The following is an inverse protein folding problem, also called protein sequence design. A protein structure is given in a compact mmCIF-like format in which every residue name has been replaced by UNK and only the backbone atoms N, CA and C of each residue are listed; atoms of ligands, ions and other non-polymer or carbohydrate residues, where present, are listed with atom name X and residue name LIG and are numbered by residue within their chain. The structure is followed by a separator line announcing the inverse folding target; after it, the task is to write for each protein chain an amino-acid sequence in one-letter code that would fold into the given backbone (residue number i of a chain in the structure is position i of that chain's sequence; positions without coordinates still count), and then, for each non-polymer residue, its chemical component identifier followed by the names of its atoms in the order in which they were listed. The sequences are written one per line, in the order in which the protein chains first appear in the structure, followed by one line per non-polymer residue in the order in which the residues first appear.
data_IF_885662175533
#
_entry.id   IF_885662175533
#
_cell.length_a   1.000
_cell.length_b   1.000
_cell.length_c   1.000
_cell.angle_alpha   90.00
_cell.angle_beta   90.00
_cell.angle_gamma   90.00
#
_symmetry.space_group_name_H-M   'P 1'
#
loop_
_entity.id
_entity.type
_entity.pdbx_description
1 polymer ?
#
# COMPACT_ATOMS: atom_id res chain seq x y z
N UNK A 1 35.21 -22.86 -8.36
CA UNK A 1 33.93 -24.06 -8.21
C UNK A 1 32.62 -23.17 -8.47
N UNK A 2 31.82 -24.35 -9.29
CA UNK A 2 30.46 -24.42 -10.30
C UNK A 2 29.29 -24.01 -8.58
N UNK A 3 29.08 -22.97 -8.50
CA UNK A 3 27.71 -22.57 -7.70
C UNK A 3 26.46 -23.35 -8.62
N UNK A 4 26.42 -24.94 -8.35
CA UNK A 4 25.12 -25.62 -8.85
C UNK A 4 23.93 -25.29 -8.04
N UNK A 5 23.66 -23.94 -8.55
CA UNK A 5 21.60 -23.42 -8.59
C UNK A 5 21.47 -24.89 -8.17
N UNK A 6 20.42 -24.81 -7.03
CA UNK A 6 19.83 -26.00 -6.86
C UNK A 6 18.29 -25.83 -7.22
N UNK A 7 17.84 -26.13 -8.31
CA UNK A 7 16.89 -26.28 -8.43
C UNK A 7 15.63 -26.97 -7.83
N UNK A 8 15.26 -26.22 -6.97
CA UNK A 8 14.08 -26.79 -5.73
C UNK A 8 12.84 -26.41 -6.60
N UNK A 9 12.18 -27.36 -7.26
CA UNK A 9 10.78 -27.22 -7.34
C UNK A 9 10.22 -27.51 -5.93
N UNK A 10 9.20 -26.24 -5.30
CA UNK A 10 8.83 -26.85 -4.47
C UNK A 10 7.61 -27.91 -4.08
N UNK A 11 8.18 -28.89 -3.36
CA UNK A 11 7.64 -29.65 -3.63
C UNK A 11 7.67 -30.41 -2.09
N UNK A 12 6.25 -31.38 -1.53
CA UNK A 12 5.99 -31.51 -0.54
C UNK A 12 7.45 -32.66 0.79
N UNK A 13 8.39 -32.82 -0.59
CA UNK A 13 9.22 -33.73 -0.19
C UNK A 13 10.73 -32.78 0.16
N UNK A 14 10.59 -31.82 0.10
CA UNK A 14 11.52 -30.95 0.57
C UNK A 14 11.73 -30.84 2.53
N UNK A 15 12.99 -31.25 2.93
CA UNK A 15 13.26 -31.33 4.41
C UNK A 15 12.70 -29.56 4.96
N UNK A 16 12.79 -28.66 4.39
CA UNK A 16 12.28 -27.46 4.75
C UNK A 16 11.28 -26.98 4.20
N UNK A 17 10.18 -27.99 3.64
CA UNK A 17 8.84 -27.25 3.52
C UNK A 17 7.93 -28.17 4.05
N UNK A 18 6.92 -27.69 4.23
CA UNK A 18 5.57 -28.82 5.14
C UNK A 18 4.30 -28.55 4.40
N UNK A 19 4.01 -29.90 3.76
CA UNK A 19 2.86 -30.11 3.42
C UNK A 19 1.58 -29.33 4.35
N UNK A 20 0.62 -28.48 4.76
CA UNK A 20 -0.59 -28.93 5.92
C UNK A 20 -2.15 -28.48 4.83
N UNK A 21 -2.41 -29.39 4.43
CA UNK A 21 -3.86 -29.31 3.91
C UNK A 21 -4.39 -27.94 3.30
N UNK A 22 -3.83 -28.18 1.35
CA UNK A 22 -3.72 -27.73 0.70
C UNK A 22 -2.91 -25.90 0.74
N UNK A 23 -1.47 -26.22 1.62
CA UNK A 23 -1.10 -25.50 2.08
C UNK A 23 0.90 -25.88 1.95
N UNK A 24 1.46 -25.11 1.44
CA UNK A 24 3.54 -25.47 1.76
C UNK A 24 3.85 -24.39 2.24
N UNK A 25 4.32 -24.85 3.25
CA UNK A 25 5.27 -23.36 4.38
C UNK A 25 6.57 -24.17 3.94
N UNK A 26 7.56 -23.31 3.19
CA UNK A 26 9.11 -23.46 3.57
C UNK A 26 9.62 -22.36 4.57
N UNK A 27 10.63 -23.06 5.09
CA UNK A 27 11.36 -21.97 5.69
C UNK A 27 12.57 -22.24 5.68
N UNK A 28 13.40 -21.16 5.34
CA UNK A 28 15.06 -21.73 4.94
C UNK A 28 15.81 -21.43 5.46
N UNK A 29 15.47 -20.97 6.60
CA UNK A 29 16.19 -20.59 7.52
C UNK A 29 17.53 -21.39 8.04
N UNK A 30 18.38 -20.81 7.60
CA UNK A 30 19.97 -22.14 7.74
C UNK A 30 20.20 -23.12 7.34
N UNK A 31 19.50 -23.08 6.37
CA UNK A 31 19.34 -24.06 5.16
C UNK A 31 20.64 -24.11 4.60
N UNK A 32 21.32 -22.72 3.80
CA UNK A 32 22.52 -22.61 2.97
C UNK A 32 21.93 -22.67 1.79
N UNK A 33 20.31 -22.70 1.53
CA UNK A 33 19.54 -22.94 0.14
C UNK A 33 19.47 -20.98 -0.03
N UNK A 34 20.07 -20.53 -1.14
CA UNK A 34 19.59 -19.25 -1.78
C UNK A 34 18.51 -19.65 -2.55
N UNK A 35 18.53 -20.67 -3.76
CA UNK A 35 17.75 -19.90 -4.43
C UNK A 35 16.59 -21.06 -4.68
N UNK A 36 15.11 -20.65 -4.93
CA UNK A 36 14.01 -21.15 -4.81
C UNK A 36 13.17 -21.49 -5.90
N UNK A 37 12.32 -22.04 -6.67
CA UNK A 37 12.09 -21.98 -8.01
C UNK A 37 10.73 -22.91 -7.72
N UNK A 38 9.76 -21.51 -7.77
CA UNK A 38 8.14 -21.91 -8.16
C UNK A 38 7.64 -21.66 -9.16
N UNK A 39 7.71 -23.05 -9.90
CA UNK A 39 7.28 -23.63 -10.93
C UNK A 39 5.43 -23.19 -10.95
N UNK A 40 4.73 -23.46 -12.01
CA UNK A 40 3.28 -23.29 -12.13
C UNK A 40 2.80 -25.10 -11.52
N UNK A 41 2.15 -24.83 -10.86
CA UNK A 41 1.68 -26.78 -10.48
C UNK A 41 0.53 -26.56 -11.45
N UNK A 42 0.48 -28.04 -11.86
CA UNK A 42 -0.73 -28.67 -12.86
C UNK A 42 -1.88 -28.09 -12.23
N UNK A 43 -3.06 -27.36 -12.71
CA UNK A 43 -4.01 -26.92 -12.71
C UNK A 43 -4.80 -27.59 -12.06
N UNK A 44 -4.40 -29.32 -12.26
CA UNK A 44 -4.99 -30.74 -11.50
C UNK A 44 -5.01 -30.69 -10.21
N UNK A 45 -3.86 -30.49 -9.41
CA UNK A 45 -3.10 -30.59 -8.39
C UNK A 45 -3.09 -28.99 -7.61
N UNK A 46 -4.18 -28.89 -6.93
CA UNK A 46 -4.56 -27.76 -6.49
C UNK A 46 -3.83 -27.84 -4.58
N UNK A 47 -2.51 -27.14 -4.73
CA UNK A 47 -2.24 -26.54 -3.04
C UNK A 47 -2.66 -25.32 -3.28
N UNK A 48 -3.51 -24.96 -2.30
CA UNK A 48 -4.38 -23.73 -2.58
C UNK A 48 -3.22 -22.23 -1.78
N UNK A 49 -2.14 -22.59 -1.48
CA UNK A 49 -1.36 -21.52 -0.79
C UNK A 49 0.01 -21.83 -0.44
N UNK A 50 1.24 -21.14 -1.85
CA UNK A 50 2.56 -21.54 -0.88
C UNK A 50 3.28 -20.43 -0.20
N UNK A 51 3.70 -20.54 0.91
CA UNK A 51 4.43 -19.78 2.00
C UNK A 51 5.93 -19.92 1.66
N UNK A 52 6.75 -18.87 1.49
CA UNK A 52 8.09 -19.28 1.25
C UNK A 52 8.49 -18.05 2.34
N UNK A 53 9.73 -18.34 3.27
CA UNK A 53 10.60 -17.96 4.23
C UNK A 53 11.97 -17.84 4.06
N UNK A 54 12.76 -16.91 4.32
CA UNK A 54 13.65 -16.67 4.63
C UNK A 54 14.65 -17.15 3.43
N UNK A 55 14.70 -16.74 2.54
CA UNK A 55 15.60 -17.28 1.47
C UNK A 55 15.98 -16.00 0.62
N UNK A 56 17.24 -16.18 -0.30
CA UNK A 56 17.96 -15.46 -1.21
C UNK A 56 17.35 -14.49 -1.88
N UNK A 57 16.71 -15.68 -2.70
CA UNK A 57 16.41 -15.74 -4.59
C UNK A 57 15.45 -16.40 -4.62
N UNK A 58 14.00 -15.99 -4.65
CA UNK A 58 12.79 -16.72 -5.18
C UNK A 58 13.27 -16.55 -6.81
N UNK A 59 12.70 -17.77 -7.68
CA UNK A 59 12.51 -17.66 -8.93
C UNK A 59 11.22 -17.84 -9.24
N UNK A 60 10.36 -16.93 -9.75
CA UNK A 60 8.40 -17.78 -9.85
C UNK A 60 8.55 -17.81 -11.63
N UNK A 61 8.74 -19.13 -12.01
CA UNK A 61 8.91 -19.19 -13.60
C UNK A 61 7.46 -19.57 -14.02
N UNK A 62 7.28 -19.30 -15.15
CA UNK A 62 6.15 -18.65 -15.70
C UNK A 62 5.01 -17.86 -15.05
N UNK A 63 3.79 -17.63 -15.38
CA UNK A 63 2.64 -16.90 -14.75
C UNK A 63 2.23 -17.65 -13.29
N UNK A 64 2.03 -16.81 -12.93
CA UNK A 64 0.94 -16.86 -11.30
C UNK A 64 -0.02 -17.63 -11.09
N UNK A 65 -0.11 -18.75 -10.86
CA UNK A 65 -1.21 -19.84 -11.01
C UNK A 65 -1.67 -19.96 -10.08
N UNK A 66 -0.77 -19.82 -8.69
CA UNK A 66 -1.35 -20.05 -7.42
C UNK A 66 -1.28 -19.05 -6.44
N UNK A 67 -1.86 -18.88 -5.33
CA UNK A 67 -1.61 -18.08 -4.43
C UNK A 67 -0.06 -18.25 -3.55
N UNK A 68 0.43 -17.26 -3.68
CA UNK A 68 1.74 -16.87 -2.73
C UNK A 68 1.93 -15.89 -1.45
N UNK A 69 2.50 -16.54 -1.01
CA UNK A 69 3.00 -15.21 0.43
C UNK A 69 4.25 -15.23 0.46
N UNK A 70 5.34 -14.39 0.01
CA UNK A 70 6.99 -14.24 0.68
C UNK A 70 7.18 -13.79 1.62
N UNK A 71 8.21 -13.75 2.54
CA UNK A 71 8.60 -12.84 3.53
C UNK A 71 9.79 -13.18 3.76
N UNK A 72 10.49 -12.34 4.07
CA UNK A 72 12.12 -12.00 4.10
C UNK A 72 12.75 -12.79 2.55
N UNK A 73 12.64 -12.09 1.78
CA UNK A 73 13.32 -12.74 0.29
C UNK A 73 13.68 -11.32 0.16
N UNK A 74 15.38 -11.72 0.06
CA UNK A 74 16.22 -10.75 -0.74
C UNK A 74 15.48 -10.22 -2.09
N UNK A 75 15.35 -11.50 -3.16
CA UNK A 75 14.89 -11.14 -4.45
C UNK A 75 14.46 -11.70 -4.68
N UNK A 76 12.61 -11.43 -5.85
CA UNK A 76 11.99 -12.15 -6.46
C UNK A 76 11.96 -11.81 -7.68
N UNK A 77 12.24 -12.65 -8.52
CA UNK A 77 12.92 -12.99 -10.50
C UNK A 77 11.76 -13.54 -10.72
N UNK A 78 10.99 -13.27 -12.26
CA UNK A 78 10.35 -13.53 -12.81
C UNK A 78 11.15 -14.40 -13.96
N UNK A 79 10.56 -15.29 -14.36
CA UNK A 79 10.62 -16.04 -15.31
C UNK A 79 9.80 -16.24 -16.28
N UNK A 80 9.91 -15.31 -17.26
CA UNK A 80 8.92 -15.40 -18.60
C UNK A 80 8.79 -16.78 -18.89
N UNK A 81 8.39 -17.71 -18.96
CA UNK A 81 7.92 -18.97 -19.46
C UNK A 81 6.71 -19.27 -20.10
N UNK A 82 6.57 -19.65 -21.52
CA UNK A 82 5.10 -20.34 -21.63
C UNK A 82 3.87 -19.72 -21.35
N UNK A 83 2.76 -19.88 -22.69
CA UNK A 83 1.67 -19.71 -23.06
C UNK A 83 0.86 -20.51 -21.57
N UNK A 84 0.68 -20.18 -20.38
CA UNK A 84 0.08 -21.00 -19.52
C UNK A 84 -1.63 -20.38 -19.02
N UNK A 85 -2.78 -21.21 -19.02
CA UNK A 85 -3.91 -20.52 -19.39
C UNK A 85 -3.90 -20.90 -17.71
N UNK A 86 -3.72 -19.47 -16.80
CA UNK A 86 -4.15 -19.77 -15.13
C UNK A 86 -5.75 -19.35 -15.35
N UNK A 87 -6.64 -19.32 -14.56
CA UNK A 87 -7.71 -18.65 -13.97
C UNK A 87 -7.39 -17.25 -13.19
N UNK A 88 -7.93 -16.89 -13.11
CA UNK A 88 -8.15 -14.96 -12.78
C UNK A 88 -8.30 -15.83 -10.84
N UNK A 89 -7.43 -14.28 -10.44
CA UNK A 89 -8.16 -14.52 -9.08
C UNK A 89 -6.92 -14.70 -8.12
N UNK A 90 -5.50 -15.03 -8.37
CA UNK A 90 -4.57 -15.41 -7.81
C UNK A 90 -3.53 -14.40 -6.80
N UNK A 91 -3.14 -14.68 -5.45
CA UNK A 91 -2.97 -13.36 -4.48
C UNK A 91 -1.09 -13.26 -4.32
N UNK A 92 -0.80 -12.59 -4.64
CA UNK A 92 0.90 -12.38 -4.58
C UNK A 92 0.67 -11.38 -3.12
N UNK A 93 1.08 -11.72 -1.85
CA UNK A 93 1.55 -11.10 -0.75
C UNK A 93 2.91 -11.24 -0.42
N UNK A 94 3.86 -9.89 -0.29
CA UNK A 94 5.00 -10.22 -0.38
C UNK A 94 5.49 -9.31 1.28
N UNK A 95 6.26 -9.20 1.89
CA UNK A 95 6.85 -8.62 3.11
C UNK A 95 8.56 -9.02 3.14
N UNK A 96 9.10 -7.54 3.08
CA UNK A 96 10.10 -7.41 3.66
C UNK A 96 11.35 -8.43 2.02
N UNK A 97 10.79 -7.51 0.76
CA UNK A 97 11.42 -7.97 -0.12
C UNK A 97 11.29 -7.50 -1.50
N UNK A 98 12.30 -7.59 -2.60
CA UNK A 98 12.83 -6.68 -3.40
C UNK A 98 11.67 -7.78 -4.31
N UNK A 99 11.37 -6.90 -5.58
CA UNK A 99 10.59 -7.31 -6.81
C UNK A 99 11.03 -6.50 -8.06
N UNK A 100 11.53 -7.55 -9.17
CA UNK A 100 11.68 -6.65 -10.37
C UNK A 100 10.73 -5.95 -10.71
N UNK A 101 9.52 -7.02 -11.13
CA UNK A 101 8.18 -6.48 -11.66
C UNK A 101 6.98 -7.10 -10.83
N UNK A 102 5.65 -7.22 -11.06
CA UNK A 102 4.77 -8.00 -10.30
C UNK A 102 4.42 -9.27 -11.82
N UNK A 103 3.86 -10.14 -11.62
CA UNK A 103 3.67 -11.60 -11.83
C UNK A 103 2.57 -11.09 -12.60
N UNK A 104 1.92 -11.10 -14.37
CA UNK A 104 1.08 -10.55 -15.14
C UNK A 104 -0.62 -11.18 -14.47
N UNK A 105 -0.92 -12.43 -13.89
CA UNK A 105 -2.12 -13.19 -13.74
C UNK A 105 -2.12 -13.05 -12.03
N UNK A 106 -1.18 -12.02 -11.21
CA UNK A 106 -2.06 -11.48 -9.85
C UNK A 106 -2.93 -10.75 -9.60
N UNK A 107 -3.98 -10.72 -9.33
CA UNK A 107 -4.86 -9.75 -9.39
C UNK A 107 -5.64 -9.11 -8.20
N UNK A 108 -4.55 -9.42 -6.71
CA UNK A 108 -4.53 -9.61 -5.73
C UNK A 108 -3.30 -9.62 -5.30
N UNK A 109 -2.63 -8.16 -5.10
CA UNK A 109 -1.31 -7.80 -4.63
C UNK A 109 -1.76 -7.08 -3.06
N UNK A 110 -0.59 -7.85 -2.34
CA UNK A 110 0.11 -7.29 -0.81
C UNK A 110 1.65 -7.18 -0.66
N UNK A 111 1.63 -5.84 -1.01
CA UNK A 111 3.32 -5.63 -0.79
C UNK A 111 3.74 -4.19 1.03
N UNK A 112 4.58 -5.35 1.40
CA UNK A 112 4.47 -4.39 2.96
C UNK A 112 6.80 -4.38 3.44
N UNK A 113 6.99 -3.24 3.20
CA UNK A 113 8.34 -3.18 3.57
C UNK A 113 8.88 -3.85 2.30
N UNK A 114 8.48 -3.45 1.12
CA UNK A 114 9.26 -3.90 -0.35
C UNK A 114 9.86 -3.51 -1.10
N UNK A 115 10.83 -3.52 -1.80
CA UNK A 115 11.42 -2.47 -2.74
C UNK A 115 11.02 -2.87 -4.35
N UNK A 116 10.53 -2.19 -4.91
CA UNK A 116 9.85 -2.65 -6.21
C UNK A 116 10.35 -1.76 -7.33
N UNK A 117 11.15 -2.62 -8.61
CA UNK A 117 11.42 -1.39 -9.30
C UNK A 117 10.77 -1.33 -10.64
N UNK A 118 9.59 -1.99 -10.92
CA UNK A 118 8.36 -1.25 -11.87
C UNK A 118 6.83 -2.18 -11.15
N UNK A 119 6.12 -1.64 -10.48
CA UNK A 119 4.17 -2.06 -10.63
C UNK A 119 3.78 -1.78 -11.86
N UNK A 120 3.81 -2.56 -12.97
CA UNK A 120 2.95 -2.15 -14.09
C UNK A 120 2.24 -3.21 -14.33
N UNK A 121 1.48 -3.08 -14.52
CA UNK A 121 -0.16 -3.75 -15.33
C UNK A 121 -0.99 -3.41 -15.74
N UNK A 122 -1.62 -3.25 -16.73
CA UNK A 122 -3.00 -3.73 -18.00
C UNK A 122 -3.78 -4.58 -17.10
N UNK A 123 -3.47 -5.41 -16.60
CA UNK A 123 -4.80 -6.17 -16.09
C UNK A 123 -5.90 -5.58 -14.64
N UNK A 124 -7.04 -6.38 -14.19
CA UNK A 124 -7.67 -5.28 -13.77
C UNK A 124 -7.23 -6.13 -12.20
N UNK A 125 -6.79 -5.37 -11.29
CA UNK A 125 -6.95 -5.49 -9.93
C UNK A 125 -8.01 -5.53 -9.05
N UNK A 126 -8.28 -6.47 -8.16
CA UNK A 126 -9.31 -6.63 -7.82
C UNK A 126 -8.81 -6.10 -6.04
N UNK A 127 -8.04 -5.71 -5.61
CA UNK A 127 -7.07 -5.72 -4.29
C UNK A 127 -5.28 -5.18 -4.69
N UNK A 128 -5.03 -4.34 -4.19
CA UNK A 128 -4.03 -3.47 -4.18
C UNK A 128 -3.84 -3.18 -2.44
N UNK A 129 -2.47 -3.33 -2.11
CA UNK A 129 -2.46 -3.07 -0.70
C UNK A 129 -0.59 -2.69 -0.34
N UNK A 130 -0.28 -1.52 -0.81
CA UNK A 130 1.50 -1.27 -0.57
C UNK A 130 1.20 -0.54 0.67
N UNK A 131 2.20 -1.19 1.71
CA UNK A 131 2.41 -0.68 2.97
C UNK A 131 3.89 -0.39 3.21
N UNK A 132 4.62 0.71 3.64
CA UNK A 132 5.98 0.87 3.80
C UNK A 132 6.88 0.78 2.52
N UNK A 133 6.50 1.01 1.60
CA UNK A 133 7.34 0.21 0.45
C UNK A 133 7.97 1.38 -0.30
N UNK A 134 8.87 1.08 -1.37
CA UNK A 134 9.62 2.35 -2.33
C UNK A 134 9.68 1.37 -3.81
N UNK A 135 8.97 2.15 -4.72
CA UNK A 135 8.39 1.75 -6.07
C UNK A 135 9.00 3.22 -6.82
N UNK A 136 10.00 2.60 -7.47
CA UNK A 136 10.53 3.16 -8.56
C UNK A 136 9.82 3.37 -9.67
N UNK A 137 9.08 2.56 -10.31
CA UNK A 137 8.03 2.67 -11.55
C UNK A 137 6.56 2.31 -10.83
N UNK A 138 5.56 3.45 -11.30
CA UNK A 138 4.01 3.13 -10.69
C UNK A 138 3.28 3.13 -12.15
N UNK A 139 2.54 1.94 -12.90
CA UNK A 139 1.61 2.17 -14.15
C UNK A 139 0.59 1.07 -14.07
N UNK A 140 -0.75 1.80 -13.11
CA UNK A 140 -1.66 0.60 -13.46
C UNK A 140 -2.23 1.27 -14.51
N UNK A 141 -2.77 0.83 -15.45
CA UNK A 141 -3.56 1.33 -16.63
C UNK A 141 -4.91 0.64 -16.43
N UNK A 142 -5.01 -0.37 -15.72
CA UNK A 142 -6.08 -0.70 -15.56
C UNK A 142 -7.17 0.33 -14.97
N UNK A 143 -8.39 0.79 -15.28
CA UNK A 143 -9.17 1.47 -13.77
C UNK A 143 -9.48 0.48 -12.63
N UNK A 144 -9.27 0.89 -11.06
CA UNK A 144 -10.07 0.60 -10.44
C UNK A 144 -10.88 1.07 -10.19
N UNK A 145 -12.35 -0.08 -10.06
CA UNK A 145 -13.69 0.20 -10.16
C UNK A 145 -14.81 -1.44 -9.69
N UNK A 146 -15.67 -0.97 -9.02
CA UNK A 146 -16.19 -1.53 -8.71
C UNK A 146 -15.68 -3.01 -7.45
N UNK A 147 -16.40 -2.53 -6.29
CA UNK A 147 -15.52 -3.52 -5.06
C UNK A 147 -13.91 -3.89 -5.18
N UNK A 148 -13.57 -2.82 -6.30
CA UNK A 148 -11.94 -3.30 -6.12
C UNK A 148 -11.20 -2.31 -4.48
N UNK A 149 -9.99 -2.96 -4.41
CA UNK A 149 -9.54 -1.81 -3.12
C UNK A 149 -8.40 -1.93 -3.56
N UNK A 150 -8.21 -0.35 -3.16
CA UNK A 150 -6.89 0.40 -3.00
C UNK A 150 -5.84 0.96 -2.36
N UNK A 151 -5.36 0.87 -1.24
CA UNK A 151 -4.45 0.81 0.01
C UNK A 151 -3.18 1.28 -0.40
N UNK A 152 -2.65 2.66 -0.66
CA UNK A 152 -1.66 3.42 -0.72
C UNK A 152 -1.01 3.64 0.75
N UNK A 153 -0.36 3.26 1.44
CA UNK A 153 -0.17 3.73 2.76
C UNK A 153 1.25 4.12 3.34
N UNK A 154 1.87 4.95 3.87
CA UNK A 154 3.15 5.12 4.35
C UNK A 154 4.90 4.72 3.22
N UNK A 155 4.52 4.96 2.25
CA UNK A 155 5.02 4.53 0.82
C UNK A 155 5.48 5.57 -0.18
N UNK A 156 7.01 5.59 -0.67
CA UNK A 156 7.32 5.90 -1.72
C UNK A 156 7.39 5.42 -2.96
N UNK A 157 7.21 6.57 -3.95
CA UNK A 157 6.97 6.12 -5.38
C UNK A 157 7.59 7.29 -6.09
N UNK A 158 8.91 6.76 -6.97
CA UNK A 158 9.29 7.49 -7.62
C UNK A 158 8.71 8.53 -8.48
N UNK A 159 8.28 7.48 -9.86
CA UNK A 159 7.41 7.62 -10.60
C UNK A 159 6.36 7.07 -11.02
N UNK A 160 5.38 8.09 -10.43
CA UNK A 160 3.75 7.54 -11.01
C UNK A 160 3.09 7.77 -12.39
N UNK A 161 3.31 7.02 -13.03
CA UNK A 161 2.93 7.30 -14.60
C UNK A 161 1.63 7.20 -14.72
N UNK A 162 0.99 6.21 -14.15
CA UNK A 162 -0.56 5.82 -14.53
C UNK A 162 -1.12 5.28 -13.15
N UNK A 163 -2.76 5.54 -13.15
CA UNK A 163 -3.65 5.23 -12.38
C UNK A 163 -4.58 5.66 -12.14
N UNK A 164 -6.00 4.74 -12.77
CA UNK A 164 -7.32 5.40 -12.98
C UNK A 164 -7.98 5.02 -11.68
N UNK A 165 -8.78 5.76 -11.09
CA UNK A 165 -9.84 4.89 -9.96
C UNK A 165 -11.35 5.65 -10.82
N UNK A 166 -11.81 4.73 -11.16
CA UNK A 166 -13.41 5.26 -10.95
C UNK A 166 -14.37 4.64 -10.07
N UNK A 167 -15.76 5.10 -10.12
CA UNK A 167 -17.19 4.75 -9.55
C UNK A 167 -16.71 3.13 -8.79
N UNK A 168 -17.20 3.02 -7.80
CA UNK A 168 -17.49 2.05 -6.41
C UNK A 168 -16.14 1.23 -6.44
N UNK A 169 -15.20 1.83 -6.36
CA UNK A 169 -13.57 1.66 -5.66
C UNK A 169 -13.49 1.90 -4.38
N UNK A 170 -12.95 0.63 -3.20
CA UNK A 170 -12.79 1.48 -2.10
C UNK A 170 -10.96 2.23 -2.15
N UNK A 171 -11.10 3.06 -1.98
CA UNK A 171 -9.80 3.72 -1.86
C UNK A 171 -9.19 4.40 -0.42
N UNK A 172 -8.14 4.27 -0.08
CA UNK A 172 -7.46 4.98 0.55
C UNK A 172 -5.51 4.88 0.66
N UNK A 173 -5.33 6.60 0.24
CA UNK A 173 -4.28 7.13 -0.29
C UNK A 173 -3.54 7.98 1.24
N UNK A 174 -2.79 7.22 1.68
CA UNK A 174 -2.52 8.31 2.72
C UNK A 174 -1.08 8.17 3.32
N UNK A 175 -0.42 9.36 3.83
CA UNK A 175 1.42 8.99 4.13
C UNK A 175 1.92 8.99 2.91
N UNK A 176 1.62 9.40 1.35
CA UNK A 176 2.48 9.04 0.34
C UNK A 176 3.46 9.82 -0.45
N UNK A 177 4.54 9.81 -0.84
CA UNK A 177 5.45 10.30 -0.97
C UNK A 177 5.37 10.18 -2.84
N UNK A 178 4.74 10.86 -3.70
CA UNK A 178 5.34 10.79 -5.01
C UNK A 178 6.19 11.47 -5.49
N UNK A 179 7.90 11.38 -6.00
CA UNK A 179 8.91 12.41 -6.58
C UNK A 179 8.54 13.07 -7.59
N UNK A 180 7.68 12.01 -9.04
CA UNK A 180 7.54 12.70 -9.71
C UNK A 180 5.80 11.81 -10.54
N UNK A 181 4.84 12.68 -10.83
CA UNK A 181 3.98 12.57 -11.49
C UNK A 181 3.77 12.42 -12.65
N UNK A 182 3.85 11.98 -13.81
CA UNK A 182 3.66 11.90 -15.15
C UNK A 182 2.21 12.78 -15.57
N UNK A 183 2.20 13.05 -16.85
CA UNK A 183 0.40 13.72 -17.14
C UNK A 183 0.05 12.48 -17.63
N UNK A 184 -1.25 12.89 -17.02
CA UNK A 184 -2.56 11.97 -17.09
C UNK A 184 -2.15 10.69 -15.86
N UNK A 185 -1.25 10.90 -15.16
CA UNK A 185 -0.86 9.96 -13.81
C UNK A 185 -1.61 10.00 -12.78
N UNK A 186 -2.62 10.31 -12.49
CA UNK A 186 -3.73 10.51 -11.91
C UNK A 186 -4.85 10.69 -11.78
N UNK A 187 -5.87 9.52 -12.15
CA UNK A 187 -7.39 9.88 -13.64
C UNK A 187 -8.32 9.46 -12.18
N UNK A 188 -9.43 10.18 -11.74
CA UNK A 188 -10.78 10.54 -11.53
C UNK A 188 -11.68 10.20 -12.04
N UNK A 189 -12.30 9.48 -12.32
CA UNK A 189 -13.95 9.41 -12.84
C UNK A 189 -15.21 9.06 -11.88
N UNK A 190 -15.99 10.06 -12.02
CA UNK A 190 -17.42 9.82 -10.97
C UNK A 190 -16.90 9.18 -9.79
N UNK A 191 -15.96 9.56 -9.31
CA UNK A 191 -15.17 9.17 -7.81
C UNK A 191 -14.87 10.03 -6.80
N UNK A 192 -15.56 10.13 -5.51
CA UNK A 192 -14.47 11.11 -4.72
C UNK A 192 -13.40 10.66 -3.76
N UNK A 193 -12.68 11.44 -4.04
CA UNK A 193 -10.87 10.48 -2.66
C UNK A 193 -10.46 11.70 -1.61
N UNK A 194 -9.82 11.10 -1.14
CA UNK A 194 -9.21 11.76 0.01
C UNK A 194 -7.70 11.32 0.27
N UNK A 195 -7.14 12.55 0.07
CA UNK A 195 -5.26 11.97 0.21
C UNK A 195 -5.00 12.75 1.05
N UNK A 196 -4.45 12.03 1.91
CA UNK A 196 -3.83 12.05 3.31
C UNK A 196 -2.44 12.54 3.75
N UNK A 197 -2.09 13.56 4.51
CA UNK A 197 -0.54 13.22 4.66
C UNK A 197 0.41 12.83 3.70
N UNK A 198 0.54 13.43 2.59
CA UNK A 198 1.30 13.17 1.61
C UNK A 198 1.92 14.03 1.01
N UNK A 199 2.80 13.89 0.38
CA UNK A 199 3.74 14.87 -0.47
C UNK A 199 4.49 14.68 -2.16
N UNK A 200 3.86 15.01 -2.94
CA UNK A 200 3.87 15.25 -4.21
C UNK A 200 5.24 16.51 -4.42
N UNK A 201 6.05 15.75 -5.26
CA UNK A 201 7.24 16.69 -5.97
C UNK A 201 6.51 17.68 -6.97
N UNK A 202 6.93 17.12 -8.10
CA UNK A 202 7.26 17.18 -9.39
C UNK A 202 5.77 17.22 -10.35
N UNK A 203 4.64 17.71 -10.36
CA UNK A 203 3.69 17.92 -10.83
C UNK A 203 3.23 18.95 -11.76
N UNK A 204 2.85 18.47 -12.78
CA UNK A 204 2.28 19.19 -13.94
C UNK A 204 0.69 20.06 -13.48
N UNK A 205 -0.06 20.74 -14.51
CA UNK A 205 -1.55 20.97 -14.42
C UNK A 205 -2.21 19.74 -15.34
N UNK A 206 -1.75 18.89 -15.82
CA UNK A 206 -2.05 18.06 -16.58
C UNK A 206 -1.77 16.62 -15.58
N UNK A 207 -1.03 16.58 -14.73
CA UNK A 207 -0.47 15.34 -14.13
C UNK A 207 -1.53 15.10 -13.25
N UNK A 208 -3.04 15.30 -13.03
CA UNK A 208 -3.75 15.55 -11.97
C UNK A 208 -5.05 15.62 -12.99
N UNK A 209 -6.00 14.48 -13.59
CA UNK A 209 -7.27 14.96 -14.31
C UNK A 209 -8.44 14.44 -13.32
N UNK A 210 -9.26 15.25 -13.00
CA UNK A 210 -10.65 14.57 -12.48
C UNK A 210 -11.77 15.23 -13.50
N UNK A 211 -12.46 13.73 -13.86
CA UNK A 211 -13.51 14.15 -14.97
C UNK A 211 -14.80 14.32 -13.74
N UNK A 212 -16.16 15.03 -14.07
CA UNK A 212 -17.15 15.04 -14.02
C UNK A 212 -17.71 14.18 -12.87
N UNK A 213 -18.67 14.71 -12.15
CA UNK A 213 -18.60 14.52 -10.44
C UNK A 213 -17.57 14.38 -9.90
N UNK A 214 -16.01 13.73 -10.12
CA UNK A 214 -15.36 13.80 -9.19
C UNK A 214 -14.75 14.67 -8.32
N UNK A 215 -14.55 14.75 -7.18
CA UNK A 215 -13.58 15.26 -6.14
C UNK A 215 -12.22 14.59 -5.87
N UNK A 216 -11.35 15.61 -5.20
CA UNK A 216 -9.83 15.04 -4.68
C UNK A 216 -9.69 16.29 -3.51
N UNK A 217 -9.83 15.76 -2.43
CA UNK A 217 -9.71 16.30 -0.98
C UNK A 217 -8.20 15.96 -0.47
N UNK A 218 -7.45 17.12 -0.62
CA UNK A 218 -6.25 17.21 0.10
C UNK A 218 -6.31 17.45 1.66
N UNK A 219 -5.69 16.79 2.64
CA UNK A 219 -5.06 16.71 3.50
C UNK A 219 -4.03 16.54 4.19
N UNK A 220 -3.12 18.34 4.98
CA UNK A 220 -2.34 17.84 5.35
C UNK A 220 -1.10 17.36 3.70
N UNK A 221 -1.39 18.05 2.78
CA UNK A 221 -0.83 18.02 1.18
C UNK A 221 0.47 18.76 1.19
N UNK A 222 1.66 18.35 1.14
CA UNK A 222 2.75 19.17 0.58
C UNK A 222 3.10 19.01 -0.87
N UNK A 223 3.34 20.20 -1.66
CA UNK A 223 2.97 19.90 -3.38
C UNK A 223 3.44 20.71 -3.99
N UNK A 224 3.85 21.37 -4.77
CA UNK A 224 3.69 22.50 -6.20
C UNK A 224 2.40 22.29 -6.81
N UNK A 225 1.24 22.03 -6.37
CA UNK A 225 -0.29 21.63 -7.38
C UNK A 225 -0.84 23.03 -8.22
N UNK A 226 -0.33 22.94 -9.38
CA UNK A 226 -1.05 24.22 -10.00
C UNK A 226 -2.77 24.00 -9.78
N UNK A 227 -3.37 24.79 -9.68
CA UNK A 227 -4.91 25.13 -9.32
C UNK A 227 -5.56 24.77 -10.12
N UNK A 228 -6.41 23.79 -10.82
CA UNK A 228 -7.42 23.97 -11.80
C UNK A 228 -8.38 22.73 -11.27
N UNK A 229 -9.41 23.50 -10.42
CA UNK A 229 -10.51 22.80 -9.68
C UNK A 229 -10.77 22.07 -8.75
N UNK A 230 -9.42 22.23 -7.87
CA UNK A 230 -9.83 21.80 -6.59
C UNK A 230 -10.33 22.99 -5.50
N UNK A 231 -11.28 22.93 -4.72
CA UNK A 231 -11.48 23.37 -3.46
C UNK A 231 -10.47 23.41 -2.53
N UNK A 232 -9.14 23.91 -2.28
CA UNK A 232 -8.38 23.52 -0.85
C UNK A 232 -9.16 24.04 0.27
N UNK A 233 -9.38 23.45 1.10
CA UNK A 233 -9.89 23.11 2.10
C UNK A 233 -8.64 23.62 2.96
N UNK A 234 -8.09 24.11 2.93
CA UNK A 234 -6.67 24.62 3.54
C UNK A 234 -7.03 26.13 4.40
N UNK A 235 -7.30 25.33 5.80
CA UNK A 235 -6.89 25.77 6.46
C UNK A 235 -5.29 27.09 6.20
N UNK A 236 -5.63 28.28 6.20
CA UNK A 236 -4.35 28.82 5.86
C UNK A 236 -4.47 29.59 7.33
N UNK A 237 -3.25 28.62 8.22
CA UNK A 237 -2.84 29.36 9.21
C UNK A 237 -2.36 30.84 8.82
N UNK A 238 -3.82 31.94 8.97
CA UNK A 238 -2.89 33.43 8.84
C UNK A 238 -1.54 33.64 9.70
N UNK A 239 -0.57 34.15 9.25
CA UNK A 239 0.29 34.87 9.73
C UNK A 239 -0.27 36.04 10.60
N UNK A 240 0.52 36.05 12.00
CA UNK A 240 -0.12 36.93 13.35
C UNK A 240 -0.41 38.13 12.94
N UNK A 241 0.90 38.70 12.07
CA UNK A 241 0.79 40.37 11.77
C UNK A 241 -0.30 40.82 11.16
N UNK A 242 -1.50 40.07 10.24
CA UNK A 242 -2.44 40.55 9.76
C UNK A 242 -3.78 40.77 11.07
N UNK A 243 -3.81 39.57 11.76
CA UNK A 243 -4.78 39.40 12.65
C UNK A 243 -4.18 40.97 13.82
N UNK A 244 -3.15 41.13 14.06
CA UNK A 244 -2.71 42.25 15.04
C UNK A 244 -3.23 43.42 14.56
N UNK A 245 -3.19 43.67 13.38
CA UNK A 245 -3.72 45.15 12.02
C UNK A 245 -5.02 45.41 12.17
N UNK A 246 -5.76 44.01 12.37
CA UNK A 246 -7.01 43.85 12.22
C UNK A 246 -7.85 44.24 13.56
N UNK A 247 -6.99 43.63 14.63
CA UNK A 247 -7.43 43.98 16.25
C UNK A 247 -6.84 45.41 16.31
N UNK A 248 -6.12 45.90 16.17
CA UNK A 248 -5.81 47.16 16.29
C UNK A 248 -6.78 48.53 16.05
N UNK A 249 -6.68 48.33 14.68
CA UNK A 249 -8.09 48.61 14.12
C UNK A 249 -9.44 48.60 15.04
N UNK A 250 -9.75 47.26 15.11
CA UNK A 250 -11.04 46.75 15.71
C UNK A 250 -10.89 47.46 17.27
N UNK A 251 -10.19 47.31 18.00
CA UNK A 251 -9.63 47.94 19.31
C UNK A 251 -10.33 49.71 19.06
N UNK A 252 -9.52 50.58 18.27
CA UNK A 252 -9.87 51.89 18.63
C UNK A 252 -11.42 52.21 18.01
N UNK A 253 -11.98 51.14 17.39
CA UNK A 253 -13.68 51.16 17.55
C UNK A 253 -14.24 50.69 18.92
N UNK A 254 -13.91 49.68 18.80
CA UNK A 254 -14.25 49.42 20.47
C UNK A 254 -14.06 49.98 21.24
N UNK A 255 -13.16 50.83 21.45
CA UNK A 255 -12.84 51.98 22.54
C UNK A 255 -13.86 52.87 22.37
N UNK A 256 -13.97 53.19 21.34
CA UNK A 256 -15.45 54.32 21.23
C UNK A 256 -16.69 54.20 20.86
N UNK A 257 -17.25 52.62 21.41
CA UNK A 257 -17.93 51.72 21.43
C UNK A 257 -18.24 51.86 23.02
N UNK A 258 -17.13 51.09 23.57
CA UNK A 258 -17.35 50.88 25.19
C UNK A 258 -17.32 52.05 26.02
N UNK A 259 -17.29 53.23 25.77
CA UNK A 259 -17.69 54.57 26.48
C UNK A 259 -19.17 54.99 26.29
N UNK A 260 -19.50 54.11 24.97
CA UNK A 260 -21.30 54.55 25.23
C UNK A 260 -22.19 53.35 25.83
N UNK A 261 -21.82 52.25 26.30
CA UNK A 261 -22.46 51.04 26.81
C UNK A 261 -22.22 50.60 27.95
N UNK A 262 -21.48 51.45 28.80
CA UNK A 262 -21.10 50.57 29.98
C UNK A 262 -22.82 50.50 30.97
N UNK A 263 -23.78 50.06 30.87
CA UNK A 263 -25.11 49.89 31.07
C UNK A 263 -25.98 48.83 30.72
N UNK A 264 -25.65 47.56 31.15
CA UNK A 264 -26.65 46.50 31.46
C UNK A 264 -26.09 45.20 30.94
N UNK A 265 -25.42 44.79 32.37
CA UNK A 265 -25.87 42.90 32.08
C UNK A 265 -24.62 42.09 31.52
N UNK A 266 -23.59 41.41 31.89
CA UNK A 266 -23.57 40.38 33.08
C UNK A 266 -23.86 39.12 33.33
N UNK A 267 -23.28 38.34 32.47
CA UNK A 267 -23.54 36.28 32.91
C UNK A 267 -23.60 35.43 32.20
N UNK A 268 -22.90 34.70 32.05
CA UNK A 268 -22.88 32.95 31.88
C UNK A 268 -22.61 32.30 30.76
N UNK A 269 -21.87 31.42 30.55
CA UNK A 269 -21.62 29.79 30.09
C UNK A 269 -21.32 29.53 29.00
N UNK A 270 -21.29 28.52 28.54
CA UNK A 270 -19.69 27.94 28.50
C UNK A 270 -19.59 26.35 27.80
N UNK A 271 -18.58 26.25 27.20
CA UNK A 271 -18.28 24.87 26.73
C UNK A 271 -18.80 23.54 25.76
N UNK A 272 -18.22 23.37 24.48
CA UNK A 272 -18.09 21.73 24.56
C UNK A 272 -17.48 21.29 22.89
N UNK A 273 -16.24 20.79 22.93
CA UNK A 273 -15.57 19.75 22.25
C UNK A 273 -16.47 18.89 22.28
N UNK A 274 -16.06 18.02 20.46
CA UNK A 274 -16.05 16.64 20.01
C UNK A 274 -15.56 16.29 18.81
N UNK A 275 -14.42 15.15 18.47
CA UNK A 275 -13.83 15.11 18.03
C UNK A 275 -15.16 13.38 17.66
N UNK A 276 -14.27 12.72 16.34
CA UNK A 276 -14.50 11.23 16.29
C UNK A 276 -13.43 10.81 15.43
N UNK A 277 -12.26 10.10 15.95
CA UNK A 277 -11.96 8.99 16.03
C UNK A 277 -11.76 8.09 14.86
N UNK A 278 -10.47 7.54 14.51
CA UNK A 278 -10.02 6.19 13.91
C UNK A 278 -10.70 4.95 14.29
N UNK A 279 -10.92 4.35 12.68
CA UNK A 279 -11.20 2.50 12.91
C UNK A 279 -10.60 1.93 11.14
N UNK A 280 -9.57 1.66 11.46
CA UNK A 280 -9.64 0.25 11.05
C UNK A 280 -8.42 -0.62 10.39
N UNK A 281 -8.33 -1.40 11.55
CA UNK A 281 -7.33 -2.82 11.41
C UNK A 281 -7.78 -4.11 10.97
N UNK A 282 -7.10 -4.89 10.20
CA UNK A 282 -6.90 -6.74 10.14
C UNK A 282 -6.54 -6.82 8.75
N UNK A 283 -5.13 -7.20 8.84
CA UNK A 283 -4.48 -7.92 8.02
C UNK A 283 -3.77 -8.94 8.52
N UNK A 284 -2.99 -8.42 9.73
CA UNK A 284 -1.60 -9.18 9.68
C UNK A 284 -1.84 -10.48 10.88
N UNK A 285 -2.90 -10.72 11.62
CA UNK A 285 -3.09 -10.99 12.83
C UNK A 285 -2.95 -12.92 12.32
N UNK A 286 -2.58 -13.54 11.19
CA UNK A 286 -2.40 -14.22 10.75
C UNK A 286 -0.69 -15.00 10.71
N UNK A 287 0.31 -13.98 10.55
CA UNK A 287 1.78 -14.09 10.67
C UNK A 287 2.30 -14.04 11.62
N UNK A 288 1.98 -14.12 12.64
CA UNK A 288 2.64 -14.02 13.85
C UNK A 288 2.70 -15.70 14.82
N UNK A 289 1.46 -16.57 14.76
CA UNK A 289 1.31 -17.70 14.83
C UNK A 289 1.67 -19.02 14.14
N UNK A 290 3.18 -19.06 14.17
CA UNK A 290 3.65 -20.14 13.69
C UNK A 290 4.40 -20.39 15.40
N UNK A 291 3.74 -21.82 15.76
CA UNK A 291 4.19 -22.14 16.93
C UNK A 291 6.04 -22.57 17.41
N UNK A 292 6.88 -21.57 18.10
CA UNK A 292 8.08 -21.76 18.55
C UNK A 292 7.83 -23.70 18.90
N UNK A 293 7.82 -24.11 19.11
CA UNK A 293 8.18 -25.80 19.69
C UNK A 293 9.54 -26.05 19.49
N UNK A 294 10.31 -25.33 20.35
CA UNK A 294 11.57 -26.07 21.11
C UNK A 294 12.01 -25.57 22.61
N UNK A 295 11.17 -26.67 23.11
CA UNK A 295 11.52 -26.70 24.36
C UNK A 295 11.81 -28.45 24.73
N UNK A 296 12.50 -28.42 24.97
CA UNK A 296 13.35 -29.60 25.57
C UNK A 296 12.39 -30.54 26.59
N UNK A 297 12.18 -32.03 26.24
CA UNK A 297 11.87 -32.43 27.67
C UNK A 297 12.92 -33.43 27.90
N UNK A 298 13.99 -32.81 29.09
CA UNK A 298 14.43 -34.29 29.30
C UNK A 298 13.65 -35.14 30.24
N UNK A 299 13.93 -36.24 30.12
CA UNK A 299 13.01 -37.37 30.71
C UNK A 299 14.00 -37.83 31.53
N UNK A 300 14.78 -37.59 32.22
CA UNK A 300 15.68 -38.66 33.09
C UNK A 300 14.63 -39.56 33.85
N UNK A 301 15.22 -40.68 33.93
CA UNK A 301 14.89 -41.92 34.77
C UNK A 301 14.23 -41.72 36.40
N UNK A 302 13.21 -42.44 36.88
CA UNK A 302 13.62 -43.48 37.92
C UNK A 302 12.64 -44.62 38.07
N UNK A 303 13.71 -46.07 38.16
CA UNK A 303 12.75 -47.25 38.83
C UNK A 303 12.03 -48.09 38.38
#
# INVERSE_FOLDING_TARGET
MSDQATKIVISDRLRECNSITKKIFCDFQNSGIRDVYIEPSDPRNVNDKVYVHNVENVHLVGPLCQDLALKNVANILLEEQGDYQCEDGYELAAKKASLESIPKNADKIYLDQCNISSLATENSLKLLTLLHSDIKEFNISAPFRNNSILNLKDSNIEILQKLIIEEGAAVAINSLKISHLASNGLLLKHVNITIRDSTFLNITKDSVITHEQSKISWVNFTGEYPLTGAEIKGSLNHCPMFLIICISLGLLFIVFLCCGIFGKWSNKCKSSQGTPTDQSVDGWILLEKAPNEGQDMKIHQNK
#
